data_IF_127044692489
#
_entry.id   IF_127044692489
#
_cell.length_a   1.000
_cell.length_b   1.000
_cell.length_c   1.000
_cell.angle_alpha   90.00
_cell.angle_beta   90.00
_cell.angle_gamma   90.00
#
_symmetry.space_group_name_H-M   'P 1'
#
loop_
_entity.id
_entity.type
_entity.pdbx_description
1 polymer ?
#
# COMPACT_ATOMS: atom_id res chain seq x y z
N UNK A 1 5.68 -89.82 -0.01
CA UNK A 1 6.93 -89.85 0.50
C UNK A 1 6.38 -88.37 1.41
N UNK A 2 5.88 -88.56 2.82
CA UNK A 2 7.03 -88.75 4.28
C UNK A 2 6.97 -87.36 4.42
N UNK A 3 5.85 -86.77 5.61
CA UNK A 3 6.67 -86.81 7.24
C UNK A 3 7.32 -85.50 7.21
N UNK A 4 6.59 -84.47 8.21
CA UNK A 4 6.37 -84.61 9.42
C UNK A 4 5.01 -83.64 9.77
N UNK A 5 3.87 -83.73 10.58
CA UNK A 5 3.61 -83.87 12.10
C UNK A 5 3.95 -82.53 12.63
N UNK A 6 4.09 -82.00 13.55
CA UNK A 6 2.43 -82.06 14.27
C UNK A 6 2.41 -81.22 15.52
N UNK A 7 1.82 -80.28 15.99
CA UNK A 7 0.45 -80.59 17.08
C UNK A 7 -0.47 -79.58 17.88
N UNK A 8 -1.61 -79.46 18.21
CA UNK A 8 -2.62 -79.05 19.20
C UNK A 8 -2.88 -77.61 19.82
N UNK A 9 -3.80 -77.49 19.80
CA UNK A 9 -4.81 -77.70 20.49
C UNK A 9 -6.05 -76.75 20.36
N UNK A 10 -6.88 -77.66 20.63
CA UNK A 10 -8.33 -77.10 20.75
C UNK A 10 -8.91 -76.06 22.21
N UNK A 11 -9.62 -75.42 22.12
CA UNK A 11 -10.54 -75.31 23.04
C UNK A 11 -12.09 -74.32 22.79
N UNK A 12 -12.55 -74.55 23.40
CA UNK A 12 -14.05 -74.61 23.48
C UNK A 12 -14.82 -73.09 23.75
N UNK A 13 -15.34 -72.80 23.37
CA UNK A 13 -16.82 -71.89 23.65
C UNK A 13 -16.73 -71.35 25.37
N UNK A 14 -16.78 -70.16 24.93
CA UNK A 14 -18.12 -69.08 26.22
C UNK A 14 -18.11 -68.16 25.81
N UNK A 15 -19.90 -67.90 25.55
CA UNK A 15 -20.37 -66.53 25.21
C UNK A 15 -19.71 -66.33 26.42
N UNK A 16 -19.97 -64.53 26.31
CA UNK A 16 -19.97 -63.41 27.14
C UNK A 16 -19.92 -62.17 26.75
N UNK A 17 -21.37 -61.50 26.37
CA UNK A 17 -21.77 -60.35 26.15
C UNK A 17 -21.33 -59.19 27.53
N UNK A 18 -21.05 -57.73 26.71
CA UNK A 18 -20.98 -56.96 27.31
C UNK A 18 -20.50 -55.86 26.81
N UNK A 19 -20.72 -54.30 26.83
CA UNK A 19 -21.17 -53.78 25.62
C UNK A 19 -19.99 -52.49 24.89
N UNK A 20 -20.70 -51.89 23.34
CA UNK A 20 -20.33 -50.68 23.85
C UNK A 20 -19.13 -49.74 23.87
N UNK A 21 -18.36 -49.64 22.90
CA UNK A 21 -17.41 -48.24 22.47
C UNK A 21 -16.05 -48.42 21.78
N UNK A 22 -15.80 -48.08 20.52
CA UNK A 22 -14.41 -47.47 20.04
C UNK A 22 -14.66 -48.33 19.08
N UNK A 23 -14.24 -48.02 17.82
CA UNK A 23 -13.38 -47.80 16.53
C UNK A 23 -13.80 -47.87 15.02
N UNK A 24 -13.30 -46.60 14.43
CA UNK A 24 -12.70 -46.49 13.81
C UNK A 24 -13.31 -47.31 11.77
N UNK A 25 -13.64 -46.44 10.75
CA UNK A 25 -14.08 -47.26 9.55
C UNK A 25 -13.07 -47.10 9.08
N UNK A 26 -12.21 -48.52 9.08
CA UNK A 26 -11.47 -48.93 8.22
C UNK A 26 -11.45 -50.14 8.03
N UNK A 27 -10.74 -51.03 6.97
CA UNK A 27 -11.45 -52.89 6.89
C UNK A 27 -12.69 -52.65 6.56
N UNK A 28 -13.02 -52.81 5.30
CA UNK A 28 -13.95 -53.95 4.45
C UNK A 28 -13.55 -53.02 3.01
N UNK A 29 -12.79 -53.98 3.05
CA UNK A 29 -12.13 -53.94 1.10
C UNK A 29 -11.93 -55.59 1.32
N UNK A 30 -11.94 -56.73 0.44
CA UNK A 30 -11.89 -57.63 0.16
C UNK A 30 -12.64 -59.18 0.43
N UNK A 31 -13.64 -59.14 0.14
CA UNK A 31 -13.96 -60.65 -0.59
C UNK A 31 -15.07 -60.92 -1.43
N UNK A 32 -14.86 -60.39 -2.78
CA UNK A 32 -15.65 -60.93 -3.67
C UNK A 32 -14.93 -62.20 -4.90
N UNK A 33 -15.37 -63.42 -4.47
CA UNK A 33 -14.66 -64.50 -5.01
C UNK A 33 -15.57 -65.79 -4.98
N UNK A 34 -16.53 -65.57 -5.95
CA UNK A 34 -16.87 -67.03 -6.62
C UNK A 34 -18.57 -67.69 -6.29
N UNK A 35 -19.42 -67.64 -6.98
CA UNK A 35 -20.53 -68.87 -6.64
C UNK A 35 -21.68 -68.61 -7.05
N UNK A 36 -22.38 -68.96 -8.42
CA UNK A 36 -23.24 -69.16 -8.96
C UNK A 36 -24.63 -69.41 -7.57
N UNK A 37 -25.85 -68.81 -7.30
CA UNK A 37 -27.44 -69.14 -7.90
C UNK A 37 -28.31 -68.88 -7.79
N UNK A 38 -29.28 -69.21 -8.81
CA UNK A 38 -30.17 -68.27 -9.87
C UNK A 38 -30.97 -67.46 -9.11
N UNK A 39 -31.21 -66.36 -9.44
CA UNK A 39 -32.66 -65.18 -9.89
C UNK A 39 -33.38 -65.61 -11.14
N UNK A 40 -34.86 -65.01 -11.26
CA UNK A 40 -35.51 -64.58 -12.03
C UNK A 40 -36.03 -63.38 -11.67
N UNK A 41 -35.82 -62.01 -12.46
CA UNK A 41 -36.76 -61.02 -12.54
C UNK A 41 -35.56 -59.33 -12.59
N UNK A 42 -35.45 -58.55 -13.03
CA UNK A 42 -34.99 -57.43 -13.19
C UNK A 42 -34.81 -56.42 -12.00
N UNK A 43 -34.03 -55.92 -10.72
CA UNK A 43 -33.95 -54.70 -10.40
C UNK A 43 -32.82 -53.86 -10.69
N UNK A 44 -33.48 -52.58 -10.68
CA UNK A 44 -32.58 -51.50 -10.95
C UNK A 44 -31.94 -50.79 -10.30
N UNK A 45 -30.55 -51.08 -10.47
CA UNK A 45 -29.83 -50.07 -9.39
C UNK A 45 -30.02 -48.47 -9.60
N UNK A 46 -30.65 -47.94 -8.62
CA UNK A 46 -30.56 -46.59 -8.42
C UNK A 46 -29.03 -45.89 -7.96
N UNK A 47 -28.50 -45.39 -8.06
CA UNK A 47 -26.96 -44.65 -7.96
C UNK A 47 -26.79 -44.16 -6.77
N UNK A 48 -25.53 -44.85 -6.16
CA UNK A 48 -25.22 -44.24 -4.98
C UNK A 48 -24.81 -42.35 -5.22
N UNK A 49 -25.91 -41.44 -4.23
CA UNK A 49 -25.45 -40.49 -4.35
C UNK A 49 -23.81 -40.34 -3.95
N UNK A 50 -23.38 -39.57 -5.00
CA UNK A 50 -22.18 -38.65 -4.59
C UNK A 50 -22.38 -37.80 -3.23
N UNK A 51 -21.57 -38.20 -1.88
CA UNK A 51 -21.66 -36.81 -1.26
C UNK A 51 -20.52 -35.86 -2.07
N UNK A 52 -21.22 -35.09 -1.90
CA UNK A 52 -20.47 -33.74 -2.98
C UNK A 52 -19.41 -33.20 -1.61
N UNK A 53 -18.21 -33.15 -1.63
CA UNK A 53 -16.69 -32.64 -0.64
C UNK A 53 -17.05 -31.39 -0.99
N UNK A 54 -17.94 -30.24 0.20
CA UNK A 54 -18.12 -29.38 0.01
C UNK A 54 -16.86 -28.34 0.42
N UNK A 55 -16.41 -27.95 -1.06
CA UNK A 55 -15.21 -27.18 -1.07
C UNK A 55 -15.46 -26.19 0.52
N UNK A 56 -14.59 -25.65 1.37
CA UNK A 56 -14.80 -24.97 1.88
C UNK A 56 -14.74 -23.00 1.29
N UNK A 57 -16.00 -22.72 2.00
CA UNK A 57 -16.85 -21.60 1.57
C UNK A 57 -15.77 -20.65 1.77
N UNK A 58 -14.55 -19.85 0.75
CA UNK A 58 -13.97 -19.05 1.08
C UNK A 58 -14.42 -17.45 1.79
N UNK A 59 -14.39 -17.09 2.96
CA UNK A 59 -15.44 -16.09 3.59
C UNK A 59 -14.70 -15.31 2.70
N UNK A 60 -15.82 -14.14 2.14
CA UNK A 60 -15.03 -12.46 1.22
C UNK A 60 -14.23 -11.73 2.46
N UNK A 61 -14.50 -11.44 3.78
CA UNK A 61 -14.00 -10.67 4.61
C UNK A 61 -14.41 -9.53 4.45
N UNK A 62 -14.01 -8.62 5.22
CA UNK A 62 -14.76 -7.20 5.37
C UNK A 62 -14.15 -6.66 4.16
N UNK A 63 -15.27 -6.22 3.48
CA UNK A 63 -14.48 -5.60 1.75
C UNK A 63 -14.33 -3.91 2.10
N UNK A 64 -14.75 -3.33 3.23
CA UNK A 64 -14.55 -2.31 3.62
C UNK A 64 -13.39 -1.92 3.89
N UNK A 65 -12.30 -3.19 4.18
CA UNK A 65 -11.12 -3.01 4.80
C UNK A 65 -10.05 -3.52 4.22
N UNK A 66 -9.87 -3.02 2.99
CA UNK A 66 -8.45 -3.71 1.99
C UNK A 66 -6.97 -3.04 2.85
N UNK A 67 -6.26 -4.02 3.36
CA UNK A 67 -5.07 -3.54 3.55
C UNK A 67 -3.99 -4.57 3.68
N UNK A 68 -3.02 -4.80 3.00
CA UNK A 68 -2.16 -5.84 2.96
C UNK A 68 -1.06 -5.26 4.61
N UNK A 69 -1.32 -5.99 5.86
CA UNK A 69 -0.93 -5.63 6.99
C UNK A 69 0.17 -6.65 7.22
N UNK A 70 1.05 -6.00 7.87
CA UNK A 70 2.46 -6.56 8.30
C UNK A 70 2.43 -6.68 10.13
N UNK A 71 1.90 -7.46 11.13
CA UNK A 71 1.82 -7.10 12.32
C UNK A 71 3.62 -7.50 12.68
N UNK A 72 4.25 -6.26 13.55
CA UNK A 72 5.69 -6.83 13.20
C UNK A 72 5.55 -6.88 15.11
N UNK A 73 6.02 -7.86 15.61
CA UNK A 73 5.64 -8.51 17.04
C UNK A 73 6.97 -8.11 17.91
N UNK A 74 7.13 -7.62 19.30
CA UNK A 74 8.53 -7.86 19.74
C UNK A 74 8.96 -9.35 20.46
N UNK A 75 9.57 -10.10 19.66
CA UNK A 75 10.22 -10.81 20.47
C UNK A 75 11.24 -11.09 21.23
N UNK A 76 11.90 -10.14 22.26
CA UNK A 76 13.09 -9.72 22.70
C UNK A 76 12.86 -10.40 24.47
N UNK A 77 13.86 -10.51 25.33
CA UNK A 77 14.14 -10.38 26.63
C UNK A 77 13.46 -9.54 27.38
N UNK A 78 13.65 -8.40 26.90
CA UNK A 78 13.01 -7.10 27.50
C UNK A 78 11.67 -7.29 27.75
N UNK A 79 10.71 -7.73 27.11
CA UNK A 79 9.44 -7.76 27.19
C UNK A 79 8.95 -9.31 28.19
N UNK A 80 9.59 -10.22 27.89
CA UNK A 80 9.67 -11.65 28.51
C UNK A 80 8.27 -12.50 28.07
N UNK A 81 8.19 -13.95 28.47
CA UNK A 81 7.38 -14.93 27.65
C UNK A 81 5.93 -14.05 27.72
N UNK A 82 5.45 -14.07 29.29
CA UNK A 82 4.34 -13.54 29.83
C UNK A 82 4.12 -12.23 28.90
N UNK A 83 4.77 -11.49 29.04
CA UNK A 83 4.41 -9.95 28.15
C UNK A 83 4.04 -10.18 26.75
N UNK A 84 4.94 -11.31 26.03
CA UNK A 84 4.78 -11.38 24.42
C UNK A 84 3.30 -12.60 24.08
N UNK A 85 3.10 -13.29 24.94
CA UNK A 85 2.12 -13.68 24.99
C UNK A 85 0.42 -13.04 24.87
N UNK A 86 0.82 -11.93 26.03
CA UNK A 86 -0.22 -10.60 25.76
C UNK A 86 -0.18 -10.18 24.63
N UNK A 87 0.77 -10.12 23.80
CA UNK A 87 1.51 -9.26 23.02
C UNK A 87 0.51 -10.25 21.92
N UNK A 88 0.62 -11.62 21.45
CA UNK A 88 -0.05 -12.58 20.66
C UNK A 88 -1.68 -13.02 20.94
N UNK A 89 -2.17 -12.51 22.16
CA UNK A 89 -3.37 -12.39 21.93
C UNK A 89 -4.20 -11.26 21.70
N UNK A 90 -3.66 -9.84 21.71
CA UNK A 90 -4.03 -8.47 21.38
C UNK A 90 -3.70 -8.45 19.85
N UNK A 91 -3.05 -9.52 19.41
CA UNK A 91 -2.71 -9.42 17.49
C UNK A 91 -3.96 -10.16 17.74
N UNK A 92 -3.88 -11.21 17.92
CA UNK A 92 -5.04 -12.39 17.41
C UNK A 92 -6.25 -11.34 17.74
N UNK A 93 -6.80 -10.75 18.03
CA UNK A 93 -8.19 -10.41 19.26
C UNK A 93 -8.12 -8.95 17.97
N UNK A 94 -7.01 -8.52 17.65
CA UNK A 94 -6.87 -7.57 16.16
C UNK A 94 -7.12 -8.19 14.81
N UNK A 95 -6.69 -9.22 14.49
CA UNK A 95 -6.81 -10.35 13.48
C UNK A 95 -8.70 -10.86 13.24
N UNK A 96 -8.89 -10.78 14.56
CA UNK A 96 -10.35 -11.65 14.14
C UNK A 96 -11.40 -10.57 14.05
N UNK A 97 -10.85 -9.04 14.40
CA UNK A 97 -12.22 -8.15 14.29
C UNK A 97 -11.96 -7.40 12.37
N UNK A 98 -10.71 -7.78 12.08
CA UNK A 98 -10.14 -7.14 11.12
C UNK A 98 -11.01 -7.71 10.04
N UNK A 99 -11.54 -8.97 9.90
CA UNK A 99 -12.53 -9.38 8.78
C UNK A 99 -11.74 -10.12 7.83
N UNK A 100 -10.23 -10.62 7.75
CA UNK A 100 -9.39 -11.43 7.16
C UNK A 100 -10.48 -12.19 6.48
N UNK A 101 -10.17 -12.44 4.71
CA UNK A 101 -10.73 -12.82 3.75
C UNK A 101 -9.94 -12.64 2.50
N UNK A 102 -10.63 -13.12 1.66
CA UNK A 102 -10.03 -13.47 0.00
C UNK A 102 -10.15 -11.87 -0.32
N UNK A 103 -11.52 -11.09 0.10
CA UNK A 103 -11.53 -9.62 -0.52
C UNK A 103 -11.36 -8.54 0.18
N UNK A 104 -11.51 -9.12 1.69
CA UNK A 104 -10.69 -8.43 3.04
C UNK A 104 -9.12 -7.95 3.14
N UNK A 105 -8.70 -7.47 4.50
CA UNK A 105 -7.19 -7.38 4.76
C UNK A 105 -6.04 -8.67 4.55
N UNK A 106 -5.51 -8.81 4.44
CA UNK A 106 -4.37 -10.13 4.01
C UNK A 106 -3.69 -9.43 5.47
N UNK A 107 -3.41 -10.60 6.27
CA UNK A 107 -2.13 -10.31 7.27
C UNK A 107 -1.40 -11.44 7.16
N UNK A 108 0.22 -10.89 7.73
CA UNK A 108 1.06 -11.34 7.72
C UNK A 108 2.10 -11.07 9.53
N UNK A 109 2.85 -11.67 9.87
CA UNK A 109 3.09 -11.53 11.06
C UNK A 109 5.14 -11.56 10.62
N UNK A 110 5.78 -10.63 11.69
CA UNK A 110 6.88 -10.60 11.76
C UNK A 110 7.60 -11.02 13.19
N UNK A 111 8.45 -10.88 13.71
CA UNK A 111 8.96 -11.24 14.66
C UNK A 111 10.57 -10.26 15.05
N UNK A 112 10.04 -9.20 15.86
CA UNK A 112 11.31 -8.26 16.12
C UNK A 112 11.84 -9.34 17.30
N UNK A 113 14.02 -9.39 17.64
CA UNK A 113 14.67 -9.58 18.05
C UNK A 113 15.85 -9.84 17.71
N UNK A 114 16.54 -10.23 18.19
CA UNK A 114 18.18 -9.62 17.75
C UNK A 114 18.25 -10.26 16.36
N UNK A 115 17.32 -11.21 15.43
CA UNK A 115 17.61 -11.33 13.68
C UNK A 115 16.22 -11.29 13.36
N UNK A 116 15.28 -10.14 12.91
CA UNK A 116 14.11 -10.75 12.49
C UNK A 116 13.61 -11.43 11.76
N UNK A 117 12.53 -12.38 12.19
CA UNK A 117 12.15 -13.58 11.25
C UNK A 117 10.49 -13.36 10.95
N UNK A 118 10.50 -13.76 9.95
CA UNK A 118 8.61 -13.68 9.11
C UNK A 118 8.49 -14.99 9.73
N UNK A 119 7.46 -14.83 10.22
CA UNK A 119 6.42 -16.07 11.13
C UNK A 119 5.31 -16.69 9.42
N UNK A 120 5.05 -15.68 9.09
CA UNK A 120 3.96 -16.58 8.21
C UNK A 120 3.70 -14.74 7.41
N UNK A 121 3.39 -15.12 5.67
CA UNK A 121 2.95 -14.33 4.68
C UNK A 121 1.54 -13.99 4.46
N UNK A 122 1.13 -12.95 3.98
CA UNK A 122 0.06 -12.19 3.40
C UNK A 122 -0.88 -13.79 3.18
N UNK A 123 -0.15 -14.15 1.80
CA UNK A 123 -0.65 -15.16 0.98
C UNK A 123 -1.07 -16.91 2.11
N UNK A 124 -0.56 -16.69 3.15
CA UNK A 124 -0.32 -17.79 3.94
C UNK A 124 -1.54 -18.41 4.29
N UNK A 125 -2.64 -17.14 4.93
CA UNK A 125 -3.58 -17.97 5.52
C UNK A 125 -5.23 -16.60 5.04
N UNK A 126 -6.29 -17.13 4.55
CA UNK A 126 -7.42 -16.66 4.22
C UNK A 126 -8.85 -16.88 4.93
N UNK A 127 -8.27 -16.51 6.52
CA UNK A 127 -10.04 -16.49 7.38
C UNK A 127 -8.71 -16.49 9.03
N UNK A 128 -9.46 -15.58 9.62
CA UNK A 128 -9.49 -14.97 10.76
C UNK A 128 -9.34 -15.59 11.93
N UNK A 129 -9.84 -16.88 11.80
CA UNK A 129 -9.57 -18.11 12.56
C UNK A 129 -8.04 -18.88 12.51
N UNK A 130 -7.83 -18.81 10.96
CA UNK A 130 -6.59 -19.55 10.75
C UNK A 130 -5.73 -19.07 11.59
N UNK A 131 -5.41 -17.38 10.93
CA UNK A 131 -4.35 -16.42 11.53
C UNK A 131 -4.13 -16.44 12.96
N UNK A 132 -5.36 -16.51 13.56
CA UNK A 132 -5.79 -16.56 15.01
C UNK A 132 -4.66 -17.70 15.56
N UNK A 133 -5.02 -19.24 14.92
CA UNK A 133 -4.15 -19.95 15.52
C UNK A 133 -2.68 -20.47 15.09
N UNK A 134 -2.55 -19.44 13.76
CA UNK A 134 -1.28 -19.51 13.57
C UNK A 134 -0.34 -18.96 14.65
N UNK A 135 -0.63 -17.12 15.09
CA UNK A 135 -0.19 -16.41 16.06
C UNK A 135 -0.35 -17.67 17.15
N UNK A 136 -1.16 -17.59 18.04
CA UNK A 136 -1.04 -18.62 18.86
C UNK A 136 0.50 -19.33 18.83
N UNK A 137 0.82 -20.82 17.77
CA UNK A 137 1.35 -21.13 17.87
C UNK A 137 3.33 -20.45 17.84
N UNK A 138 3.30 -19.32 17.65
CA UNK A 138 4.53 -18.82 17.41
C UNK A 138 5.37 -18.88 18.41
N UNK A 139 6.59 -18.98 18.63
CA UNK A 139 7.34 -19.47 20.01
C UNK A 139 8.28 -17.81 20.10
N UNK A 140 8.85 -18.17 21.47
CA UNK A 140 9.12 -16.75 22.03
C UNK A 140 10.98 -16.91 21.73
N UNK A 141 11.89 -15.94 21.02
CA UNK A 141 12.93 -15.91 20.43
C UNK A 141 13.67 -15.29 21.75
N UNK A 142 13.76 -14.08 21.99
CA UNK A 142 14.46 -13.23 23.01
C UNK A 142 15.29 -12.99 21.82
N UNK A 143 16.46 -12.25 22.79
CA UNK A 143 17.61 -11.25 22.04
C UNK A 143 17.26 -10.30 22.55
N UNK A 144 18.03 -9.19 21.92
CA UNK A 144 17.38 -7.58 21.80
C UNK A 144 16.38 -7.48 20.92
N UNK A 145 16.24 -6.25 21.07
CA UNK A 145 14.74 -5.20 20.81
C UNK A 145 15.13 -4.86 19.20
N UNK A 146 16.15 -5.88 18.54
CA UNK A 146 16.43 -4.51 17.25
C UNK A 146 14.98 -4.35 16.11
N UNK A 147 14.12 -3.24 16.60
CA UNK A 147 12.78 -3.00 16.03
C UNK A 147 13.45 -2.24 15.18
N UNK A 148 14.11 -1.51 14.78
CA UNK A 148 14.74 -0.82 13.25
C UNK A 148 15.11 -1.77 12.73
N UNK A 149 15.71 -2.83 12.53
CA UNK A 149 16.11 -4.21 11.97
C UNK A 149 14.93 -4.69 11.58
N UNK A 150 13.85 -4.93 12.24
CA UNK A 150 12.71 -5.80 11.62
C UNK A 150 11.85 -4.94 10.39
N UNK A 151 11.65 -3.79 10.85
CA UNK A 151 11.34 -2.66 10.30
C UNK A 151 11.35 -2.59 8.83
N UNK A 152 12.76 -1.77 8.02
CA UNK A 152 13.59 -2.36 8.05
C UNK A 152 13.83 -3.68 6.57
N UNK A 153 13.63 -5.00 7.35
CA UNK A 153 13.46 -5.90 6.71
C UNK A 153 11.92 -6.21 6.07
N UNK A 154 11.13 -6.17 6.98
CA UNK A 154 9.82 -5.93 6.76
C UNK A 154 9.59 -5.33 5.24
N UNK A 155 10.02 -3.59 5.39
CA UNK A 155 9.99 -2.89 4.58
C UNK A 155 10.38 -3.70 2.83
N UNK A 156 11.16 -4.21 3.27
CA UNK A 156 12.02 -4.67 2.08
C UNK A 156 11.85 -5.86 1.66
N UNK A 157 11.29 -6.78 2.15
CA UNK A 157 11.24 -8.52 1.93
C UNK A 157 9.86 -9.10 2.39
N UNK A 158 9.49 -8.25 3.13
CA UNK A 158 8.08 -8.92 3.01
C UNK A 158 6.72 -8.25 2.56
N UNK A 159 7.09 -7.13 1.66
CA UNK A 159 5.90 -6.70 1.00
C UNK A 159 6.69 -7.03 -0.22
N UNK A 160 6.32 -8.14 -1.12
CA UNK A 160 6.81 -8.74 -1.67
C UNK A 160 5.42 -9.49 -3.12
N UNK A 161 5.46 -9.02 -4.19
CA UNK A 161 4.72 -10.49 -5.15
C UNK A 161 4.53 -11.32 -4.65
N UNK A 162 5.56 -11.70 -4.44
CA UNK A 162 6.16 -13.58 -3.98
C UNK A 162 5.36 -13.64 -2.62
N UNK A 163 5.06 -12.50 -1.50
CA UNK A 163 4.67 -12.90 -0.28
C UNK A 163 3.00 -12.90 -0.65
N UNK A 164 2.39 -12.02 -1.54
CA UNK A 164 1.13 -12.35 -1.00
C UNK A 164 0.70 -10.98 -1.41
N UNK A 165 1.14 -9.91 -1.31
CA UNK A 165 0.71 -8.09 -1.84
C UNK A 165 0.27 -8.03 -3.18
N UNK A 166 -0.63 -7.11 -3.06
CA UNK A 166 -1.88 -6.35 -4.42
C UNK A 166 -0.91 -5.68 -4.26
N UNK A 167 -1.71 -5.25 -5.85
CA UNK A 167 -1.82 -3.89 -6.17
C UNK A 167 -2.59 -3.30 -6.02
N UNK A 168 -2.65 -1.89 -5.59
CA UNK A 168 -3.44 -1.02 -5.15
C UNK A 168 -4.06 -1.11 -4.13
N UNK A 169 -2.73 -1.70 -3.34
CA UNK A 169 -3.43 -2.05 -1.84
C UNK A 169 -2.56 -1.21 -0.36
N UNK A 170 -2.77 -0.75 -0.20
CA UNK A 170 -2.13 -0.10 1.29
C UNK A 170 -1.30 -1.37 2.06
N UNK A 171 0.23 -0.78 2.04
CA UNK A 171 1.15 -1.92 2.85
C UNK A 171 0.60 -1.09 4.20
N UNK A 172 0.80 -1.87 4.88
CA UNK A 172 0.45 -1.38 6.67
C UNK A 172 1.77 -2.35 7.39
N UNK A 173 2.60 -1.72 8.21
CA UNK A 173 2.96 -2.13 9.30
C UNK A 173 2.60 -1.98 10.63
N UNK A 174 2.26 -2.76 11.34
CA UNK A 174 2.10 -2.23 13.20
C UNK A 174 2.44 -2.98 14.11
N UNK A 175 3.49 -1.94 14.01
CA UNK A 175 4.71 -2.41 14.89
C UNK A 175 4.19 -2.08 16.56
N UNK A 176 4.39 -3.17 17.19
CA UNK A 176 4.41 -3.07 18.60
C UNK A 176 5.79 -3.65 19.81
N UNK A 177 5.84 -2.08 20.44
CA UNK A 177 7.10 -1.85 21.79
C UNK A 177 6.28 -2.02 23.07
N UNK A 178 6.68 -2.48 23.24
CA UNK A 178 6.65 -2.63 24.88
C UNK A 178 7.86 -2.42 25.34
N UNK A 179 7.96 -0.77 25.78
CA UNK A 179 9.01 -0.34 26.49
C UNK A 179 9.54 0.88 24.98
N UNK A 180 11.53 0.50 24.89
CA UNK A 180 11.99 1.16 23.94
C UNK A 180 12.75 -0.14 22.92
N UNK A 181 12.95 0.67 21.93
CA UNK A 181 13.66 -0.30 20.80
C UNK A 181 15.56 0.03 21.23
N UNK A 182 16.23 -1.11 21.05
CA UNK A 182 17.25 -1.40 21.07
C UNK A 182 18.16 -1.10 20.19
N UNK A 183 17.49 -0.66 18.96
CA UNK A 183 18.24 -0.03 17.88
C UNK A 183 17.58 1.54 17.30
N UNK A 184 18.53 2.26 16.37
CA UNK A 184 17.44 3.54 15.87
C UNK A 184 16.67 3.03 14.98
N UNK A 185 15.29 3.86 15.10
CA UNK A 185 14.01 3.31 14.14
C UNK A 185 13.84 4.14 13.12
N UNK A 186 14.68 5.53 13.11
CA UNK A 186 14.24 6.57 11.92
C UNK A 186 14.35 5.80 10.71
N UNK A 187 16.16 5.83 10.53
CA UNK A 187 16.42 5.07 9.38
C UNK A 187 15.32 3.78 8.88
N UNK A 188 14.95 3.21 9.60
CA UNK A 188 13.81 2.07 9.29
C UNK A 188 12.62 2.57 8.80
N UNK A 189 12.01 3.80 9.41
CA UNK A 189 10.77 4.72 9.35
C UNK A 189 11.03 5.12 7.74
N UNK A 190 12.45 5.94 7.33
CA UNK A 190 12.67 6.72 6.30
C UNK A 190 12.25 5.53 5.13
N UNK A 191 13.15 3.91 5.63
CA UNK A 191 13.00 3.22 3.84
C UNK A 191 11.78 2.56 3.88
N UNK A 192 11.19 2.66 5.22
CA UNK A 192 9.50 1.91 4.94
C UNK A 192 8.66 2.92 4.19
N UNK A 193 8.83 4.35 4.08
CA UNK A 193 8.46 5.13 3.36
C UNK A 193 8.59 5.13 1.73
N UNK A 194 9.99 5.31 1.90
CA UNK A 194 10.46 4.73 0.69
C UNK A 194 9.98 3.92 0.04
N UNK A 195 9.65 2.76 -0.02
CA UNK A 195 8.67 1.66 -0.01
C UNK A 195 7.37 1.64 -0.34
N UNK A 196 6.74 2.51 0.39
CA UNK A 196 5.29 2.82 0.04
C UNK A 196 4.97 2.44 1.54
N UNK A 197 5.64 2.01 2.72
CA UNK A 197 4.39 1.24 3.90
C UNK A 197 4.42 2.43 4.92
N UNK A 198 2.52 2.18 5.26
CA UNK A 198 2.97 3.21 6.12
C UNK A 198 2.76 2.39 7.68
N UNK A 199 3.61 2.91 8.51
CA UNK A 199 4.22 2.43 9.76
C UNK A 199 3.09 3.28 10.90
N UNK A 200 2.49 1.79 11.55
CA UNK A 200 1.87 2.36 12.97
C UNK A 200 3.06 1.93 14.47
N UNK A 201 3.02 2.82 14.87
CA UNK A 201 3.48 2.16 16.32
C UNK A 201 2.46 2.27 17.10
N UNK A 202 2.60 0.75 17.78
CA UNK A 202 1.64 0.75 19.23
C UNK A 202 2.23 0.22 19.88
N UNK A 203 2.52 1.82 21.15
CA UNK A 203 3.38 1.70 21.92
C UNK A 203 2.31 1.20 23.12
N UNK A 204 2.95 0.30 24.24
CA UNK A 204 1.83 -0.34 25.23
C UNK A 204 3.27 0.03 26.77
N UNK A 205 2.67 0.58 27.45
CA UNK A 205 3.32 1.42 28.66
C UNK A 205 4.50 2.38 28.08
N UNK A 206 4.67 3.34 28.82
CA UNK A 206 5.19 4.51 28.78
C UNK A 206 6.93 4.19 29.58
N UNK A 207 8.30 4.41 29.10
CA UNK A 207 9.10 4.74 30.76
C UNK A 207 8.97 5.38 31.70
N UNK A 208 9.16 4.24 32.49
CA UNK A 208 9.22 5.03 34.03
C UNK A 208 10.63 5.99 33.71
N UNK A 209 10.44 7.46 34.92
CA UNK A 209 11.38 8.57 35.17
C UNK A 209 12.48 7.90 35.07
N UNK A 210 12.94 6.90 35.81
CA UNK A 210 13.88 5.79 36.03
C UNK A 210 14.59 4.79 34.87
N UNK A 211 13.70 4.66 33.59
CA UNK A 211 14.17 3.96 32.44
C UNK A 211 14.43 4.74 31.51
N UNK A 212 14.06 6.02 31.38
CA UNK A 212 14.16 7.17 30.62
C UNK A 212 15.59 7.41 30.15
N UNK A 213 16.62 7.00 31.25
CA UNK A 213 18.47 7.07 30.95
C UNK A 213 18.59 6.19 29.80
N UNK A 214 17.65 5.06 29.86
CA UNK A 214 18.07 3.98 28.93
C UNK A 214 17.48 3.96 27.40
N UNK A 215 16.65 5.13 27.51
CA UNK A 215 15.89 5.22 25.87
C UNK A 215 16.88 6.18 24.99
N UNK A 216 17.17 5.54 24.16
CA UNK A 216 18.15 6.19 23.30
C UNK A 216 17.68 6.96 22.37
N UNK A 217 16.39 7.43 21.96
CA UNK A 217 15.66 8.07 21.40
C UNK A 217 14.40 8.04 22.29
N UNK A 218 13.84 9.33 22.59
CA UNK A 218 12.56 9.90 23.45
C UNK A 218 11.40 9.63 22.60
N UNK A 219 11.94 10.08 20.84
CA UNK A 219 11.09 10.87 20.05
C UNK A 219 11.42 9.34 19.18
N UNK A 220 11.52 8.61 19.48
CA UNK A 220 11.92 7.19 18.50
C UNK A 220 10.36 6.92 17.40
N UNK A 221 9.07 7.26 18.36
CA UNK A 221 7.67 7.17 17.92
C UNK A 221 7.38 7.60 16.74
N UNK A 222 7.41 8.90 16.68
CA UNK A 222 7.45 10.21 16.00
C UNK A 222 8.57 10.19 14.49
N UNK A 223 9.29 9.60 14.91
CA UNK A 223 10.29 9.90 13.58
C UNK A 223 10.04 8.54 12.56
N UNK A 224 9.86 7.12 13.63
CA UNK A 224 9.40 5.70 12.82
C UNK A 224 8.08 6.13 12.16
N UNK A 225 6.86 6.65 12.20
CA UNK A 225 5.97 6.77 11.58
C UNK A 225 5.92 7.63 10.54
N UNK A 226 4.72 7.32 9.20
CA UNK A 226 4.40 8.39 8.36
C UNK A 226 4.57 9.59 8.52
N UNK A 227 3.62 10.19 9.73
CA UNK A 227 3.65 11.59 9.93
C UNK A 227 3.65 11.26 11.44
N UNK A 228 3.73 12.73 12.14
CA UNK A 228 3.60 13.09 13.49
C UNK A 228 2.30 13.96 13.49
N UNK A 229 1.45 13.41 13.31
CA UNK A 229 -0.37 13.78 13.23
C UNK A 229 -1.39 12.63 14.45
N UNK A 230 -0.67 12.39 15.30
CA UNK A 230 -1.14 10.70 15.63
C UNK A 230 -1.88 9.98 15.50
N UNK A 231 -1.81 10.18 14.07
CA UNK A 231 -2.34 8.62 13.75
C UNK A 231 -1.76 7.55 13.40
N UNK A 232 -0.67 7.69 13.08
CA UNK A 232 0.15 6.37 12.83
C UNK A 232 0.47 6.21 14.80
N UNK A 233 0.74 6.81 15.51
CA UNK A 233 0.80 6.91 17.08
C UNK A 233 -0.65 6.02 18.04
N UNK A 234 -0.26 4.97 18.80
CA UNK A 234 -1.02 4.81 18.91
C UNK A 234 -0.66 4.26 20.15
N UNK A 235 -1.20 4.56 21.61
CA UNK A 235 -0.60 4.18 22.47
C UNK A 235 -1.51 3.84 23.47
N UNK A 236 -1.02 2.58 24.16
CA UNK A 236 -1.74 1.54 25.22
C UNK A 236 -0.95 1.84 26.32
N UNK A 237 -1.44 2.42 27.71
CA UNK A 237 -1.35 2.85 29.43
C UNK A 237 -1.09 1.64 29.67
N UNK A 238 -1.53 0.28 29.58
CA UNK A 238 -1.25 -1.08 30.05
C UNK A 238 -1.82 -2.22 29.46
N UNK A 239 -0.64 -3.18 29.77
CA UNK A 239 -1.22 -4.92 29.55
C UNK A 239 -2.73 -5.09 29.90
N UNK A 240 -3.12 -4.38 30.85
CA UNK A 240 -4.14 -4.51 31.15
C UNK A 240 -6.00 -4.27 30.73
N UNK A 241 -6.94 -4.41 30.12
CA UNK A 241 -8.02 -4.33 29.47
C UNK A 241 -7.95 -3.98 28.19
N UNK A 242 -6.63 -4.40 27.63
CA UNK A 242 -6.27 -4.05 25.80
C UNK A 242 -7.41 -4.53 25.32
N UNK A 243 -8.68 -5.29 24.95
CA UNK A 243 -9.61 -5.51 24.57
C UNK A 243 -10.03 -3.91 24.07
N UNK A 244 -10.32 -3.29 24.78
CA UNK A 244 -10.96 -1.78 24.66
C UNK A 244 -10.26 -0.73 23.30
N UNK A 245 -9.03 -1.30 23.10
CA UNK A 245 -8.18 -0.60 22.39
C UNK A 245 -8.25 -0.72 20.76
N UNK A 246 -8.76 -2.58 20.96
CA UNK A 246 -9.02 -3.47 19.35
C UNK A 246 -9.57 -2.78 18.43
N UNK A 247 -10.91 -2.02 18.89
CA UNK A 247 -11.69 -1.45 17.76
C UNK A 247 -11.53 0.08 17.30
N UNK A 248 -10.70 0.71 17.87
CA UNK A 248 -9.96 2.08 17.42
C UNK A 248 -9.12 1.87 16.34
N UNK A 249 -8.17 0.68 16.76
CA UNK A 249 -6.74 0.47 16.11
C UNK A 249 -7.83 -0.39 14.96
N UNK A 250 -8.29 -0.88 14.99
CA UNK A 250 -8.94 -1.52 13.54
C UNK A 250 -9.62 -0.59 12.51
N UNK A 251 -10.14 -0.06 13.62
CA UNK A 251 -10.80 1.41 12.29
C UNK A 251 -9.89 2.13 11.92
N UNK A 252 -8.64 2.97 12.62
CA UNK A 252 -7.59 3.30 11.99
C UNK A 252 -6.70 2.81 10.61
N UNK A 253 -6.60 1.14 10.89
CA UNK A 253 -6.32 0.50 9.67
C UNK A 253 -7.01 0.01 8.47
N UNK A 254 -8.51 0.68 8.72
CA UNK A 254 -9.22 0.43 7.65
C UNK A 254 -9.18 1.98 6.96
N UNK A 255 -8.83 2.96 7.55
CA UNK A 255 -9.10 4.37 6.84
C UNK A 255 -7.90 4.35 5.71
N UNK A 256 -8.46 4.35 4.56
CA UNK A 256 -7.41 4.40 3.37
C UNK A 256 -7.16 5.70 2.93
N UNK A 257 -7.84 6.95 3.64
CA UNK A 257 -7.54 8.31 2.81
C UNK A 257 -6.63 8.63 3.92
N UNK A 258 -6.29 8.07 5.01
CA UNK A 258 -5.34 8.49 5.97
C UNK A 258 -4.05 7.95 6.49
N UNK A 259 -3.76 6.59 4.74
CA UNK A 259 -2.67 6.21 4.70
C UNK A 259 -1.69 6.57 3.58
N UNK A 260 -1.17 7.97 4.13
CA UNK A 260 -0.23 9.01 3.54
C UNK A 260 1.27 8.06 2.95
N UNK A 261 1.41 7.30 3.40
CA UNK A 261 2.66 6.54 2.58
C UNK A 261 2.14 5.61 1.72
N UNK A 262 1.43 5.50 1.36
CA UNK A 262 0.96 4.80 0.22
C UNK A 262 1.63 5.21 -1.12
N UNK A 263 2.06 4.51 -1.53
CA UNK A 263 2.67 4.90 -2.93
C UNK A 263 0.99 4.81 -3.63
N UNK A 264 0.61 6.23 -4.13
CA UNK A 264 -0.28 6.45 -4.90
C UNK A 264 -0.01 7.71 -5.78
N UNK A 265 -1.06 7.52 -6.82
CA UNK A 265 -0.56 9.07 -7.80
C UNK A 265 -0.68 10.33 -6.88
N UNK A 266 -2.07 10.26 -5.93
CA UNK A 266 -2.05 11.41 -5.44
C UNK A 266 -0.96 12.13 -4.46
N UNK A 267 0.02 11.16 -3.89
CA UNK A 267 1.15 11.62 -2.97
C UNK A 267 2.24 11.19 -3.72
N UNK A 268 2.94 10.23 -4.90
CA UNK A 268 4.12 10.12 -5.42
C UNK A 268 4.15 10.81 -6.73
N UNK A 269 3.77 11.73 -6.55
CA UNK A 269 4.20 12.03 -8.18
C UNK A 269 4.78 13.93 -7.77
N UNK A 270 5.27 14.43 -8.95
CA UNK A 270 6.15 15.80 -8.80
C UNK A 270 5.48 16.25 -10.42
N UNK A 271 4.72 17.31 -9.74
CA UNK A 271 3.83 18.49 -10.88
C UNK A 271 4.49 19.50 -11.16
N UNK A 272 4.92 19.74 -12.05
CA UNK A 272 5.27 21.40 -12.23
C UNK A 272 4.39 21.65 -13.25
N UNK A 273 3.85 22.87 -13.22
CA UNK A 273 3.26 23.76 -13.96
C UNK A 273 3.91 24.65 -14.84
N UNK A 274 3.40 24.91 -15.89
CA UNK A 274 4.32 25.51 -17.39
C UNK A 274 3.19 26.37 -17.80
N UNK A 275 2.99 27.92 -17.28
CA UNK A 275 2.08 28.72 -17.30
C UNK A 275 2.45 29.64 -18.31
N UNK A 276 1.48 29.89 -19.51
CA UNK A 276 1.60 31.03 -20.32
C UNK A 276 1.44 32.28 -19.49
N UNK A 277 2.46 33.32 -19.69
CA UNK A 277 2.09 34.40 -19.45
C UNK A 277 2.01 36.19 -20.34
N UNK A 278 1.36 35.39 -21.65
CA UNK A 278 1.69 36.17 -22.71
C UNK A 278 0.59 36.85 -22.91
N UNK A 279 0.99 38.15 -23.43
CA UNK A 279 -0.21 39.26 -23.46
C UNK A 279 -1.60 39.01 -24.36
N UNK A 280 -1.19 37.54 -25.56
CA UNK A 280 -2.62 37.40 -25.75
C UNK A 280 -3.48 36.69 -24.92
N UNK A 281 -2.77 36.10 -23.44
CA UNK A 281 -3.67 35.63 -22.37
C UNK A 281 -4.57 36.92 -21.56
N UNK A 282 -4.14 38.10 -21.24
CA UNK A 282 -4.72 38.67 -20.88
C UNK A 282 -4.34 38.63 -18.55
N UNK A 283 -4.94 39.73 -18.22
CA UNK A 283 -5.02 39.83 -16.71
C UNK A 283 -5.96 38.52 -16.54
N UNK A 284 -7.28 38.81 -16.95
CA UNK A 284 -8.20 38.56 -16.60
C UNK A 284 -7.98 36.67 -16.72
N UNK A 285 -8.21 36.39 -17.84
CA UNK A 285 -7.98 34.80 -17.92
C UNK A 285 -6.91 34.06 -17.68
N UNK A 286 -5.56 34.77 -17.07
CA UNK A 286 -4.47 34.16 -16.58
C UNK A 286 -5.25 34.42 -15.17
N UNK A 287 -5.99 34.86 -14.03
CA UNK A 287 -6.96 34.54 -12.94
C UNK A 287 -7.56 33.08 -12.82
N UNK A 288 -7.92 32.20 -14.41
CA UNK A 288 -8.79 31.05 -14.80
C UNK A 288 -7.50 30.22 -14.93
N UNK A 289 -6.47 30.46 -15.55
CA UNK A 289 -5.11 29.70 -15.76
C UNK A 289 -4.68 29.41 -13.95
N UNK A 290 -4.77 30.01 -13.28
CA UNK A 290 -3.76 30.12 -11.81
C UNK A 290 -5.25 29.29 -10.95
N UNK A 291 -6.92 29.71 -11.24
CA UNK A 291 -7.94 28.58 -10.55
C UNK A 291 -7.62 27.05 -11.26
N UNK A 292 -7.58 27.31 -12.19
CA UNK A 292 -7.38 25.73 -12.97
C UNK A 292 -6.04 25.12 -12.00
N UNK A 293 -5.30 25.56 -11.96
CA UNK A 293 -3.57 24.77 -11.76
C UNK A 293 -3.99 24.70 -9.88
N UNK A 294 -4.98 25.68 -9.09
CA UNK A 294 -5.42 25.48 -8.17
C UNK A 294 -5.99 24.05 -7.91
N UNK A 295 -7.42 24.25 -8.72
CA UNK A 295 -7.95 22.94 -8.91
C UNK A 295 -7.64 21.82 -8.80
N UNK A 296 -6.05 21.39 -9.75
CA UNK A 296 -5.38 20.08 -9.48
C UNK A 296 -5.04 19.95 -8.62
N UNK A 297 -4.01 21.03 -8.17
CA UNK A 297 -2.77 21.35 -7.34
C UNK A 297 -3.80 20.52 -5.77
N UNK A 298 -4.86 21.22 -5.78
CA UNK A 298 -5.73 21.31 -4.02
C UNK A 298 -6.02 19.47 -4.15
N UNK A 299 -6.20 18.09 -5.13
CA UNK A 299 -6.65 17.03 -4.99
C UNK A 299 -5.39 16.20 -4.58
N UNK A 300 -4.01 16.75 -5.09
CA UNK A 300 -2.67 15.79 -4.39
C UNK A 300 -2.67 16.14 -2.97
N UNK A 301 -2.43 14.94 -2.23
CA UNK A 301 -1.31 15.29 -1.25
C UNK A 301 0.04 15.95 -0.74
N UNK A 302 -0.07 17.46 -0.54
CA UNK A 302 1.08 17.99 -0.74
C UNK A 302 1.75 17.93 0.33
N UNK A 303 2.99 17.30 0.41
CA UNK A 303 3.93 17.07 1.40
C UNK A 303 4.99 16.84 1.29
N UNK A 304 6.13 16.97 1.94
CA UNK A 304 7.70 16.84 2.16
C UNK A 304 8.04 15.20 1.38
N UNK A 305 7.00 14.50 1.71
CA UNK A 305 6.74 13.16 1.48
C UNK A 305 6.20 12.41 0.38
N UNK A 306 5.56 13.24 -0.08
CA UNK A 306 3.92 13.35 -0.56
C UNK A 306 4.29 13.88 -1.81
N UNK A 307 2.88 14.65 -2.75
CA UNK A 307 3.10 14.91 -3.40
C UNK A 307 3.83 16.28 -4.02
N UNK A 308 4.58 16.90 -4.75
CA UNK A 308 5.79 17.64 -5.01
C UNK A 308 4.77 18.82 -6.28
N UNK A 309 4.63 20.34 -5.58
CA UNK A 309 4.05 20.97 -6.64
C UNK A 309 5.70 21.92 -7.03
N UNK A 310 5.46 22.45 -8.53
CA UNK A 310 6.18 23.34 -8.84
C UNK A 310 5.74 24.07 -9.90
N UNK A 311 5.75 25.77 -10.27
CA UNK A 311 5.30 26.17 -11.32
C UNK A 311 6.15 27.52 -11.88
N UNK A 312 6.34 27.46 -13.08
CA UNK A 312 7.04 28.20 -13.95
C UNK A 312 5.95 29.01 -14.69
N UNK A 313 6.38 30.50 -14.75
CA UNK A 313 5.76 31.28 -16.08
C UNK A 313 5.93 31.37 -16.71
N UNK A 314 6.00 31.77 -18.52
CA UNK A 314 6.71 31.73 -19.21
C UNK A 314 6.45 32.99 -19.84
N UNK A 315 7.16 33.48 -21.04
CA UNK A 315 6.60 34.78 -22.20
C UNK A 315 7.70 34.35 -23.01
N UNK A 316 8.56 35.63 -23.41
CA UNK A 316 9.78 35.16 -24.10
C UNK A 316 11.27 34.49 -22.80
N UNK A 317 10.80 35.10 -21.48
CA UNK A 317 11.72 34.53 -20.69
C UNK A 317 10.93 33.82 -19.82
N UNK A 318 11.55 32.85 -18.91
CA UNK A 318 11.13 32.04 -18.20
C UNK A 318 11.43 31.99 -16.48
N UNK A 319 10.59 32.50 -15.92
CA UNK A 319 10.61 32.81 -14.22
C UNK A 319 9.77 31.22 -13.52
N UNK A 320 10.53 30.85 -12.68
CA UNK A 320 10.11 30.26 -11.88
C UNK A 320 9.44 30.92 -10.80
N UNK A 321 8.29 30.57 -10.71
CA UNK A 321 7.39 31.09 -9.16
C UNK A 321 7.63 30.57 -8.17
N UNK A 322 7.60 29.02 -7.92
CA UNK A 322 8.58 28.51 -7.06
C UNK A 322 8.91 27.13 -7.41
N UNK A 323 10.03 26.32 -6.99
CA UNK A 323 10.24 24.96 -6.96
C UNK A 323 9.93 24.15 -6.33
N UNK A 324 9.84 22.60 -6.29
CA UNK A 324 9.06 21.92 -5.68
C UNK A 324 9.85 21.37 -4.35
N UNK A 325 10.79 22.22 -3.85
CA UNK A 325 11.34 22.25 -2.43
C UNK A 325 10.86 23.49 -1.66
N UNK A 326 10.04 24.41 -2.30
CA UNK A 326 10.44 25.69 -1.72
C UNK A 326 8.95 25.76 -0.70
N UNK A 327 7.77 24.66 -1.20
CA UNK A 327 6.60 24.59 -0.04
C UNK A 327 6.56 23.20 -0.10
N UNK A 328 6.14 22.99 1.44
CA UNK A 328 5.72 21.61 1.74
C UNK A 328 4.24 21.59 2.04
N UNK A 329 3.48 22.34 2.36
CA UNK A 329 2.34 22.35 2.54
C UNK A 329 1.52 22.79 1.57
N UNK A 330 -0.01 22.03 1.69
CA UNK A 330 -0.79 22.68 0.73
C UNK A 330 -1.45 23.49 0.61
N UNK A 331 -1.47 24.21 1.80
CA UNK A 331 -2.31 25.86 1.94
C UNK A 331 -1.22 26.52 1.30
N UNK A 332 -0.01 26.65 1.80
CA UNK A 332 1.33 27.47 1.25
C UNK A 332 1.61 27.01 -0.27
N UNK A 333 1.59 26.44 -0.77
CA UNK A 333 1.36 26.20 -2.05
C UNK A 333 0.22 26.84 -2.95
N UNK A 334 -1.11 26.44 -2.19
CA UNK A 334 -2.22 26.95 -2.95
C UNK A 334 -2.62 28.87 -2.66
N UNK A 335 -1.71 28.94 -1.66
CA UNK A 335 -1.26 30.71 -1.16
C UNK A 335 -0.68 31.22 -2.20
N UNK A 336 0.06 30.36 -2.80
CA UNK A 336 1.21 31.12 -3.75
C UNK A 336 0.85 31.07 -5.21
N UNK A 337 0.44 30.37 -5.58
CA UNK A 337 -0.40 29.99 -7.42
C UNK A 337 -1.47 31.11 -7.44
N UNK A 338 -2.54 31.56 -6.22
CA UNK A 338 -2.83 32.43 -6.58
C UNK A 338 -2.41 33.66 -6.33
N UNK A 339 -1.41 34.00 -6.10
CA UNK A 339 -0.67 35.15 -5.96
C UNK A 339 0.79 35.44 -7.37
N UNK A 340 1.00 34.52 -7.82
CA UNK A 340 1.42 34.62 -9.05
C UNK A 340 1.00 36.07 -10.14
N UNK A 341 1.97 36.65 -10.13
CA UNK A 341 2.04 38.35 -10.87
C UNK A 341 1.35 37.64 -12.56
N UNK A 342 1.05 38.31 -13.00
CA UNK A 342 0.78 37.88 -14.52
C UNK A 342 1.82 38.75 -15.43
N UNK A 343 2.80 38.72 -16.46
CA UNK A 343 3.56 39.06 -17.11
C UNK A 343 3.23 39.78 -18.40
N UNK A 344 2.83 39.57 -18.72
CA UNK A 344 2.88 40.02 -20.44
C UNK A 344 4.06 39.64 -21.16
N UNK A 345 3.96 39.45 -22.57
CA UNK A 345 5.08 39.53 -23.36
C UNK A 345 4.78 38.36 -24.54
N UNK A 346 5.58 37.35 -25.40
CA UNK A 346 5.07 36.69 -26.10
C UNK A 346 5.14 35.51 -25.64
N UNK A 347 5.20 34.39 -26.43
CA UNK A 347 4.98 32.95 -26.15
C UNK A 347 5.90 31.89 -26.74
N UNK A 348 7.40 31.77 -25.71
CA UNK A 348 8.62 30.56 -26.49
C UNK A 348 8.47 29.83 -25.39
N UNK A 349 7.28 28.80 -26.09
CA UNK A 349 6.93 27.43 -25.26
C UNK A 349 7.92 26.54 -25.30
N UNK A 350 8.71 26.60 -25.87
CA UNK A 350 9.71 25.45 -26.19
C UNK A 350 11.06 25.66 -25.63
N UNK A 351 11.25 27.07 -25.22
CA UNK A 351 12.55 27.54 -24.38
C UNK A 351 11.69 26.98 -23.05
N UNK A 352 10.49 27.54 -22.89
CA UNK A 352 9.97 27.26 -21.61
C UNK A 352 10.24 25.64 -21.26
N UNK A 353 9.76 24.39 -21.55
CA UNK A 353 10.01 23.24 -22.01
C UNK A 353 11.48 22.88 -21.19
N UNK A 354 12.74 23.64 -22.22
CA UNK A 354 13.79 22.85 -22.10
C UNK A 354 14.36 23.72 -20.77
N UNK A 355 13.75 24.70 -20.58
CA UNK A 355 14.49 25.43 -18.68
C UNK A 355 13.53 24.69 -17.59
N UNK A 356 12.36 24.01 -17.44
CA UNK A 356 11.52 23.48 -17.16
C UNK A 356 12.17 22.13 -16.92
N UNK A 357 12.93 21.21 -17.85
CA UNK A 357 13.63 19.87 -17.51
C UNK A 357 14.65 20.35 -16.92
N UNK A 358 15.35 21.26 -17.74
CA UNK A 358 16.69 21.60 -16.77
C UNK A 358 16.79 21.86 -15.75
N UNK A 359 16.04 22.83 -15.40
CA UNK A 359 16.47 24.05 -13.60
C UNK A 359 14.81 23.39 -12.76
N UNK A 360 14.22 22.95 -13.63
CA UNK A 360 13.35 22.40 -12.28
C UNK A 360 12.95 21.08 -11.77
N UNK A 361 13.14 20.13 -13.35
CA UNK A 361 13.00 18.66 -13.02
C UNK A 361 14.95 17.99 -12.60
N UNK A 362 16.14 18.84 -13.14
CA UNK A 362 16.83 18.22 -13.11
C UNK A 362 17.39 17.94 -11.80
N UNK A 363 17.17 19.01 -10.53
CA UNK A 363 17.51 18.24 -8.90
C UNK A 363 16.87 17.13 -8.22
N UNK A 364 15.45 16.82 -8.67
CA UNK A 364 14.78 15.97 -7.84
C UNK A 364 14.33 14.60 -9.21
N UNK A 365 15.27 14.45 -10.47
CA UNK A 365 14.70 13.59 -11.73
C UNK A 365 14.72 12.59 -11.08
N UNK A 366 15.87 12.13 -10.19
CA UNK A 366 16.55 10.31 -9.99
C UNK A 366 15.54 10.06 -8.65
N UNK A 367 14.39 10.77 -8.09
CA UNK A 367 14.11 11.07 -6.94
C UNK A 367 12.42 9.39 -7.19
N UNK A 368 12.35 9.81 -6.09
CA UNK A 368 10.87 8.06 -6.08
C UNK A 368 9.55 8.36 -6.67
N UNK A 369 9.85 9.56 -6.96
CA UNK A 369 8.38 10.19 -7.46
C UNK A 369 8.66 10.34 -8.84
N UNK A 370 7.17 10.21 -9.67
CA UNK A 370 7.02 10.05 -11.24
C UNK A 370 6.42 11.66 -11.55
N UNK A 371 7.33 11.97 -12.16
CA UNK A 371 7.41 13.62 -12.94
C UNK A 371 6.40 14.03 -13.93
N UNK A 372 5.77 14.52 -13.90
CA UNK A 372 5.01 15.22 -14.58
C UNK A 372 4.75 16.28 -15.08
N UNK A 373 4.51 17.40 -16.24
CA UNK A 373 4.51 18.61 -16.81
C UNK A 373 3.08 19.04 -17.52
N UNK A 374 2.55 19.83 -16.40
CA UNK A 374 1.37 20.14 -17.47
C UNK A 374 1.29 21.98 -18.06
N UNK A 375 1.85 21.83 -19.12
CA UNK A 375 1.54 22.91 -20.72
C UNK A 375 0.26 23.69 -20.20
N UNK A 376 0.02 24.73 -19.89
CA UNK A 376 -1.20 25.52 -20.29
C UNK A 376 -0.65 26.91 -21.12
N UNK A 377 -1.33 26.73 -22.43
CA UNK A 377 -1.25 28.20 -23.28
C UNK A 377 -2.40 28.69 -24.07
N UNK A 378 -2.40 29.30 -24.76
CA UNK A 378 -3.38 30.20 -25.55
C UNK A 378 -3.24 30.60 -26.73
N UNK A 379 -1.78 30.34 -27.01
CA UNK A 379 -1.52 30.80 -28.89
C UNK A 379 -0.26 29.45 -28.99
N UNK A 380 0.04 30.26 -30.51
CA UNK A 380 1.15 29.59 -31.26
C UNK A 380 2.41 29.94 -30.51
N UNK A 381 3.47 29.40 -30.41
CA UNK A 381 4.78 29.10 -29.77
C UNK A 381 5.61 29.99 -31.07
N UNK A 382 6.19 31.06 -30.84
CA UNK A 382 7.04 31.67 -31.54
C UNK A 382 8.47 31.10 -32.25
N UNK A 383 8.81 29.71 -31.42
CA UNK A 383 10.02 28.54 -31.47
C UNK A 383 9.54 27.27 -31.35
N UNK A 384 10.61 26.42 -31.47
CA UNK A 384 9.99 24.89 -32.27
C UNK A 384 9.88 24.40 -30.60
N UNK A 385 9.09 23.57 -30.24
CA UNK A 385 8.09 23.09 -29.43
C UNK A 385 8.66 21.46 -29.37
N UNK A 386 8.83 20.76 -30.82
CA UNK A 386 9.11 19.53 -30.77
C UNK A 386 10.22 18.73 -30.04
N UNK A 387 11.61 19.11 -30.54
CA UNK A 387 12.79 19.33 -29.82
C UNK A 387 12.95 19.18 -28.47
N UNK A 388 12.11 20.42 -27.80
CA UNK A 388 11.87 20.56 -26.20
C UNK A 388 11.40 19.34 -25.45
N UNK A 389 9.92 18.85 -25.98
CA UNK A 389 9.36 18.05 -25.81
C UNK A 389 9.72 16.37 -25.78
N UNK A 390 10.58 16.26 -26.89
CA UNK A 390 11.34 15.01 -26.96
C UNK A 390 12.57 14.56 -25.90
N UNK A 391 12.75 15.91 -25.74
CA UNK A 391 13.94 16.04 -24.76
C UNK A 391 13.29 15.71 -23.27
N UNK A 392 12.03 16.36 -22.83
CA UNK A 392 11.38 15.68 -22.00
C UNK A 392 10.77 14.42 -21.53
N UNK A 393 10.12 14.38 -22.54
CA UNK A 393 9.61 12.37 -22.83
C UNK A 393 11.19 11.94 -22.89
N UNK A 394 11.69 11.83 -22.92
CA UNK A 394 13.17 11.19 -22.99
C UNK A 394 13.94 11.05 -21.41
N UNK A 395 13.53 12.15 -20.77
CA UNK A 395 13.91 12.73 -19.19
C UNK A 395 13.14 11.83 -18.57
N UNK A 396 11.97 11.03 -18.96
CA UNK A 396 11.18 10.40 -18.37
C UNK A 396 10.02 11.33 -17.44
N UNK A 397 9.81 12.62 -18.27
CA UNK A 397 8.71 13.16 -17.64
C UNK A 397 6.96 13.77 -18.65
N UNK A 398 6.26 13.16 -18.08
CA UNK A 398 4.88 12.80 -18.75
C UNK A 398 4.81 14.10 -18.81
N UNK A 399 4.24 14.57 -20.54
CA UNK A 399 3.67 15.96 -20.71
C UNK A 399 2.57 15.91 -21.40
N UNK A 400 1.53 16.56 -20.39
CA UNK A 400 0.47 17.34 -20.97
C UNK A 400 0.15 18.44 -21.19
N UNK A 401 -0.18 18.60 -22.32
CA UNK A 401 -0.83 19.93 -23.53
C UNK A 401 -2.07 20.42 -22.93
N UNK A 402 -2.52 21.71 -22.96
CA UNK A 402 -3.39 22.22 -22.90
C UNK A 402 -3.60 23.12 -23.30
N UNK A 403 -4.17 23.55 -25.26
CA UNK A 403 -4.59 24.68 -25.40
C UNK A 403 -5.68 25.59 -25.25
N UNK A 404 -6.05 26.58 -24.43
CA UNK A 404 -6.96 27.44 -24.55
C UNK A 404 -7.26 28.45 -25.52
N UNK A 405 -8.53 28.37 -26.31
CA UNK A 405 -9.05 29.70 -27.60
C UNK A 405 -8.00 29.59 -28.66
N UNK A 406 -6.85 30.33 -29.05
CA UNK A 406 -6.45 29.81 -30.24
C UNK A 406 -5.16 29.17 -30.38
N UNK A 407 -5.21 28.12 -29.28
CA UNK A 407 -3.58 28.02 -29.19
C UNK A 407 -3.64 26.44 -30.09
N UNK A 408 -2.53 25.96 -30.77
CA UNK A 408 -2.68 25.01 -32.52
C UNK A 408 -2.82 23.82 -32.07
N UNK A 409 -3.55 22.84 -32.14
CA UNK A 409 -3.77 21.86 -31.74
C UNK A 409 -2.43 20.90 -32.10
N UNK A 410 -2.03 21.20 -33.64
CA UNK A 410 -1.13 20.21 -34.00
C UNK A 410 0.31 20.37 -33.11
N UNK A 411 0.40 21.85 -32.16
CA UNK A 411 1.65 21.58 -31.42
C UNK A 411 1.35 21.54 -30.37
N UNK A 412 0.29 21.51 -29.72
CA UNK A 412 0.05 20.77 -28.21
C UNK A 412 -0.05 19.26 -28.49
N UNK A 413 -0.26 18.81 -29.80
CA UNK A 413 -0.11 17.19 -29.72
C UNK A 413 1.36 16.85 -29.61
N UNK A 414 2.61 17.98 -30.62
CA UNK A 414 3.91 18.02 -30.56
C UNK A 414 4.36 17.36 -29.39
N UNK A 415 4.06 18.42 -28.27
CA UNK A 415 4.15 18.84 -26.99
C UNK A 415 3.98 17.63 -26.25
N UNK A 416 2.68 16.97 -26.16
CA UNK A 416 1.80 16.23 -24.98
C UNK A 416 2.84 14.43 -25.19
N UNK A 417 2.97 13.64 -24.22
CA UNK A 417 3.35 12.53 -24.29
C UNK A 417 2.25 11.63 -25.18
N UNK A 418 2.97 10.41 -25.34
CA UNK A 418 1.91 9.21 -26.03
C UNK A 418 0.61 8.99 -24.73
N UNK A 419 -0.49 8.50 -25.02
CA UNK A 419 -0.85 8.48 -26.80
C UNK A 419 -1.67 10.25 -26.36
N UNK A 420 -1.01 10.50 -27.68
CA UNK A 420 -1.49 12.38 -27.76
C UNK A 420 -3.26 12.73 -27.66
N UNK A 421 -4.22 11.48 -27.50
CA UNK A 421 -5.44 11.88 -27.06
C UNK A 421 -5.99 11.86 -25.92
N UNK A 422 -5.05 11.95 -25.04
CA UNK A 422 -5.13 11.37 -23.82
C UNK A 422 -4.51 12.55 -22.36
N UNK A 423 -3.22 13.05 -23.65
CA UNK A 423 -2.70 13.65 -22.75
C UNK A 423 -2.41 15.66 -23.90
N UNK A 424 -3.20 15.55 -25.12
CA UNK A 424 -3.15 17.08 -25.71
C UNK A 424 -4.88 17.20 -25.24
N UNK A 425 -5.00 18.64 -24.85
CA UNK A 425 -6.58 18.62 -24.44
C UNK A 425 -6.22 20.47 -25.14
N UNK A 426 -7.39 20.94 -25.23
CA UNK A 426 -8.13 21.80 -26.02
C UNK A 426 -9.70 22.41 -25.35
N UNK A 427 -9.58 23.71 -25.28
CA UNK A 427 -11.11 24.26 -24.96
C UNK A 427 -11.14 25.00 -26.20
N UNK A 428 -12.19 25.78 -26.50
CA UNK A 428 -12.62 27.66 -26.74
C UNK A 428 -12.76 28.79 -26.18
N UNK A 429 -12.69 28.30 -24.61
CA UNK A 429 -13.20 29.36 -23.75
C UNK A 429 -12.45 29.18 -22.28
N UNK A 430 -11.57 29.97 -21.92
CA UNK A 430 -10.85 29.56 -20.48
C UNK A 430 -11.84 29.20 -19.08
N UNK A 431 -13.08 29.44 -19.58
CA UNK A 431 -14.13 28.22 -18.45
C UNK A 431 -14.32 27.39 -18.48
N UNK A 432 -13.91 26.71 -19.83
CA UNK A 432 -13.82 25.28 -20.28
C UNK A 432 -12.44 24.44 -19.65
N UNK A 433 -11.56 25.12 -18.84
CA UNK A 433 -10.58 24.69 -18.50
C UNK A 433 -11.26 23.80 -17.17
N UNK A 434 -11.89 24.44 -15.92
CA UNK A 434 -12.66 23.59 -14.63
C UNK A 434 -12.89 21.85 -15.31
N UNK A 435 -13.48 21.98 -16.45
CA UNK A 435 -13.64 20.77 -17.35
C UNK A 435 -12.19 19.11 -17.28
N UNK A 436 -11.79 20.17 -18.01
CA UNK A 436 -10.03 19.52 -18.32
C UNK A 436 -9.51 19.17 -16.83
N UNK A 437 -9.57 20.16 -16.03
CA UNK A 437 -8.85 20.16 -14.58
C UNK A 437 -8.83 18.35 -14.58
N UNK A 438 -10.66 17.93 -14.03
CA UNK A 438 -11.03 16.66 -13.52
C UNK A 438 -10.19 15.56 -14.57
N UNK A 439 -10.10 15.23 -15.55
CA UNK A 439 -9.36 14.97 -16.82
C UNK A 439 -7.99 14.27 -16.78
N UNK A 440 -7.40 15.33 -16.32
CA UNK A 440 -6.15 16.03 -16.14
C UNK A 440 -5.64 14.98 -14.72
N UNK A 441 -6.25 15.45 -13.82
CA UNK A 441 -6.01 14.14 -12.62
C UNK A 441 -6.39 12.95 -12.81
N UNK A 442 -7.49 12.00 -13.38
CA UNK A 442 -7.69 11.12 -14.05
C UNK A 442 -6.30 10.63 -15.00
N UNK A 443 -5.92 10.99 -15.60
CA UNK A 443 -4.53 10.79 -16.46
C UNK A 443 -3.53 11.02 -15.89
N UNK A 444 -3.12 11.82 -15.01
CA UNK A 444 -2.11 11.52 -14.39
C UNK A 444 -1.83 10.02 -13.39
N UNK A 445 -3.44 9.81 -13.10
CA UNK A 445 -3.32 8.80 -12.13
C UNK A 445 -2.98 7.68 -12.93
N UNK A 446 -3.65 6.98 -14.12
CA UNK A 446 -3.82 6.05 -14.92
C UNK A 446 -2.33 5.67 -15.31
N UNK A 447 -1.41 7.07 -15.95
CA UNK A 447 -0.07 6.68 -16.45
C UNK A 447 0.86 6.49 -15.21
N UNK A 448 0.51 7.07 -13.77
CA UNK A 448 1.15 6.83 -12.65
C UNK A 448 1.00 5.21 -12.63
N UNK A 449 0.08 4.45 -12.89
CA UNK A 449 -0.41 3.22 -12.27
C UNK A 449 0.29 2.11 -13.53
N UNK A 450 0.04 2.92 -14.88
CA UNK A 450 1.06 2.26 -15.87
C UNK A 450 2.60 2.21 -15.41
N UNK A 451 3.21 3.13 -15.26
CA UNK A 451 4.59 3.61 -15.06
C UNK A 451 4.86 2.55 -13.91
N UNK A 452 4.05 1.85 -12.92
CA UNK A 452 4.46 0.65 -12.27
C UNK A 452 4.17 -0.43 -12.72
N UNK A 453 3.76 -0.87 -13.98
CA UNK A 453 3.76 -2.05 -14.64
C UNK A 453 5.46 -2.31 -15.13
#
# INVERSE_FOLDING_TARGET
MTTHRSLFSSLLFLGLSIPQAIMSPAWISVLCLGGYFLLPGPVSCEGAGKRQKKTPDKKAGNKDCKADIAFLIDGSFNIGQRRFNLQKNFVGKVALMLGIGTEGPHVGLVQASEHPKIEFFLKNFTSAKDVLFAIKEVGFRGGNSNTGKALKHTAQKFFSVDSGVRKGIPKVVVVFIDGWPSDDIEEAGIVAREFGVNVFIVSVAKPIPEELGMVQDVGFVDKAVCRNNGFFSYHIPSWFGTTKYVKPLVQKLCTHEQMMCSKTCYNSVNIAFLIDGSSSVGESNFRLMLEFVSNIAKIFEISDIGAKIAAVQFTYDQRPEFSFTDYTTKENVLAVIRNIRYMSGGTATGDAISFTVRNVFGPIRDGPNKNFLVIVTDGQSYDDVRAPAAAAHKAGITVYSIGVAWAPLDDLKDMASEPKETHAFFTREFSGLEQIATDIIRGICRDFLESQQ
#
